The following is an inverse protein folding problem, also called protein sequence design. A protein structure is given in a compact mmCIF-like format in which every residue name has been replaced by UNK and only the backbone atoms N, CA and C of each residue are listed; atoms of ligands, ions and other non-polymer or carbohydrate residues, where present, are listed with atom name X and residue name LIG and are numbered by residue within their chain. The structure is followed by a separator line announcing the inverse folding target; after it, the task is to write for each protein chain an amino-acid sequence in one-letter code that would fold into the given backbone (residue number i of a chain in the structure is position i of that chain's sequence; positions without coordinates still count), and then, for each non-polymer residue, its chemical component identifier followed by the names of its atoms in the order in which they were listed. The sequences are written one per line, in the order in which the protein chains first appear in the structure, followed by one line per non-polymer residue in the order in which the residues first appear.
data_IF_147451099642
#
_entry.id   IF_147451099642
#
_cell.length_a   1.000
_cell.length_b   1.000
_cell.length_c   1.000
_cell.angle_alpha   90.00
_cell.angle_beta   90.00
_cell.angle_gamma   90.00
#
_symmetry.space_group_name_H-M   'P 1'
#
loop_
_entity.id
_entity.type
_entity.pdbx_description
1 polymer ?
#
# COMPACT_ATOMS: atom_id res chain seq x y z
N UNK A 1 -9.65 -20.44 28.12
CA UNK A 1 -9.27 -20.15 26.72
C UNK A 1 -8.93 -18.75 26.91
N UNK A 2 -7.80 -18.10 26.66
CA UNK A 2 -7.60 -16.78 26.30
C UNK A 2 -8.56 -16.62 25.19
N UNK A 3 -9.61 -15.13 25.52
CA UNK A 3 -10.59 -14.68 24.36
C UNK A 3 -9.54 -13.89 23.24
N UNK A 4 -9.60 -14.40 22.19
CA UNK A 4 -8.53 -14.14 21.42
C UNK A 4 -9.26 -12.17 20.86
N UNK A 5 -8.11 -11.16 20.89
CA UNK A 5 -8.16 -10.36 20.97
C UNK A 5 -8.79 -9.99 19.53
N UNK A 6 -9.00 -8.74 20.04
CA UNK A 6 -10.36 -8.41 18.52
C UNK A 6 -8.91 -7.91 17.57
N UNK A 7 -9.43 -7.78 16.27
CA UNK A 7 -8.16 -8.12 14.90
C UNK A 7 -8.54 -6.35 14.70
N UNK A 8 -7.45 -6.05 14.98
CA UNK A 8 -6.82 -4.59 14.87
C UNK A 8 -7.48 -3.82 13.46
N UNK A 9 -7.57 -4.64 12.10
CA UNK A 9 -8.06 -4.08 11.32
C UNK A 9 -8.84 -5.54 10.65
N UNK A 10 -10.00 -5.38 10.91
CA UNK A 10 -11.05 -6.20 10.27
C UNK A 10 -11.91 -6.52 9.24
N UNK A 11 -11.48 -6.97 8.41
CA UNK A 11 -11.92 -7.00 6.86
C UNK A 11 -13.96 -6.14 6.56
N UNK A 12 -13.55 -5.29 5.47
CA UNK A 12 -14.25 -4.29 5.43
C UNK A 12 -14.85 -4.52 4.04
N UNK A 13 -15.82 -5.13 3.95
CA UNK A 13 -16.69 -5.50 2.53
C UNK A 13 -17.36 -4.22 2.27
N UNK A 14 -17.81 -3.35 3.29
CA UNK A 14 -18.50 -2.24 2.32
C UNK A 14 -17.34 -1.03 1.29
N UNK A 15 -16.10 -0.78 2.07
CA UNK A 15 -15.54 -0.62 1.36
C UNK A 15 -14.92 -1.18 0.36
N UNK A 16 -14.82 -2.29 0.48
CA UNK A 16 -13.98 -3.07 -0.88
C UNK A 16 -15.27 -2.74 -1.96
N UNK A 17 -16.23 -2.68 -1.69
CA UNK A 17 -18.22 -2.84 -2.77
C UNK A 17 -17.88 -1.01 -2.75
N UNK A 18 -17.91 -0.87 -2.70
CA UNK A 18 -17.81 0.71 -2.22
C UNK A 18 -16.99 1.24 -3.23
N UNK A 19 -15.67 0.65 -3.21
CA UNK A 19 -14.85 1.47 -4.55
C UNK A 19 -14.42 0.53 -5.53
N UNK A 20 -14.90 -0.81 -5.48
CA UNK A 20 -14.90 -1.76 -7.05
C UNK A 20 -13.53 -2.39 -6.98
N UNK A 21 -12.77 -2.88 -5.82
CA UNK A 21 -11.86 -3.51 -5.13
C UNK A 21 -12.03 -4.91 -5.73
N UNK A 22 -12.97 -5.37 -5.80
CA UNK A 22 -12.83 -7.24 -6.41
C UNK A 22 -12.86 -6.77 -7.67
N UNK A 23 -11.90 -6.69 -8.47
CA UNK A 23 -11.89 -6.74 -10.06
C UNK A 23 -10.49 -7.08 -10.95
N UNK A 24 -10.67 -7.61 -12.04
CA UNK A 24 -9.83 -8.19 -12.77
C UNK A 24 -9.34 -9.63 -12.14
N UNK A 25 -10.26 -10.19 -11.63
CA UNK A 25 -9.88 -11.68 -10.73
C UNK A 25 -9.32 -11.27 -9.46
N UNK A 26 -9.41 -10.50 -9.28
CA UNK A 26 -9.05 -10.60 -7.64
C UNK A 26 -10.12 -10.03 -6.74
N UNK A 27 -10.11 -11.14 -5.29
CA UNK A 27 -10.98 -11.20 -4.56
C UNK A 27 -10.42 -10.49 -3.21
N UNK A 28 -11.42 -9.95 -2.43
CA UNK A 28 -10.55 -9.55 -0.87
C UNK A 28 -11.73 -10.59 0.23
N UNK A 29 -10.15 -10.96 0.73
CA UNK A 29 -10.58 -11.81 1.63
C UNK A 29 -9.79 -11.64 3.35
N UNK A 30 -9.37 -12.77 4.19
CA UNK A 30 -8.95 -12.51 5.16
C UNK A 30 -8.26 -13.11 5.06
N UNK A 31 -6.59 -12.77 6.06
CA UNK A 31 -5.20 -13.36 5.67
C UNK A 31 -5.83 -15.02 5.91
N UNK A 32 -6.91 -15.24 7.07
CA UNK A 32 -6.96 -16.91 7.38
C UNK A 32 -7.15 -17.52 5.45
N UNK A 33 -8.28 -16.82 5.54
CA UNK A 33 -8.87 -17.15 4.09
C UNK A 33 -8.09 -17.64 2.99
N UNK A 34 -7.19 -16.38 2.95
CA UNK A 34 -6.07 -16.61 1.79
C UNK A 34 -5.09 -17.97 1.87
N UNK A 35 -4.73 -17.99 3.64
CA UNK A 35 -3.77 -18.77 3.36
C UNK A 35 -4.20 -20.27 3.34
N UNK A 36 -5.13 -20.53 3.74
CA UNK A 36 -6.21 -21.38 3.11
C UNK A 36 -6.44 -22.16 1.89
N UNK A 37 -6.37 -21.18 1.31
CA UNK A 37 -6.49 -21.21 -0.67
C UNK A 37 -5.16 -22.26 -0.82
N UNK A 38 -3.73 -22.20 0.08
CA UNK A 38 -2.69 -22.77 -0.72
C UNK A 38 -2.63 -22.65 -2.00
N UNK A 39 -2.24 -20.94 -2.09
CA UNK A 39 -2.19 -20.22 -3.23
C UNK A 39 -0.14 -20.06 -3.45
N UNK A 40 -0.16 -19.63 -4.53
CA UNK A 40 1.64 -18.97 -4.02
C UNK A 40 1.07 -17.44 -3.41
N UNK A 41 1.99 -17.12 -2.24
CA UNK A 41 1.50 -15.43 -1.38
C UNK A 41 2.88 -14.63 -1.68
N UNK A 42 2.77 -13.21 -1.68
CA UNK A 42 3.77 -12.41 -1.63
C UNK A 42 2.80 -11.28 -0.57
N UNK A 43 3.95 -10.83 0.40
CA UNK A 43 3.92 -9.36 1.08
C UNK A 43 4.01 -8.84 0.63
N UNK A 44 3.32 -7.24 1.44
CA UNK A 44 3.70 -6.12 1.38
C UNK A 44 3.34 -5.23 2.36
N UNK A 45 4.00 -3.99 2.57
CA UNK A 45 3.58 -3.18 3.56
C UNK A 45 3.56 -1.78 3.29
N UNK A 46 2.61 -0.98 3.74
CA UNK A 46 2.52 0.44 3.70
C UNK A 46 2.99 1.11 4.96
N UNK A 47 4.56 1.88 4.64
CA UNK A 47 4.61 2.86 5.71
C UNK A 47 4.14 3.62 5.95
N UNK A 48 3.84 4.57 6.86
CA UNK A 48 3.22 5.71 6.98
C UNK A 48 3.02 6.55 8.38
N UNK A 49 2.82 8.18 7.84
CA UNK A 49 3.19 8.81 9.26
C UNK A 49 1.93 9.46 8.98
N UNK A 50 1.52 10.47 10.09
CA UNK A 50 0.42 11.76 10.12
C UNK A 50 1.19 12.80 9.64
N UNK A 51 0.91 14.00 9.18
CA UNK A 51 1.70 14.91 8.94
C UNK A 51 0.48 16.26 8.77
N UNK A 52 1.43 17.56 9.18
CA UNK A 52 0.36 18.97 8.90
C UNK A 52 1.12 19.09 7.81
N UNK A 53 1.97 18.77 6.83
CA UNK A 53 2.66 19.59 5.71
C UNK A 53 1.07 20.02 4.80
N UNK A 54 1.46 21.41 4.35
CA UNK A 54 0.81 21.89 3.15
C UNK A 54 1.92 22.35 2.03
N UNK A 55 1.72 21.38 0.74
CA UNK A 55 2.00 21.14 -0.73
C UNK A 55 1.78 22.45 -1.20
N UNK A 56 2.78 22.98 -1.80
CA UNK A 56 2.67 24.28 -2.52
C UNK A 56 1.92 25.17 -2.10
N UNK A 57 2.44 25.16 -0.45
CA UNK A 57 1.61 26.17 0.51
C UNK A 57 -0.09 26.17 0.00
N UNK A 58 -0.53 25.30 -0.40
CA UNK A 58 -1.97 25.56 -0.54
C UNK A 58 -3.18 24.34 -0.42
N UNK A 59 -1.91 22.74 -0.59
CA UNK A 59 -2.64 21.41 -0.33
C UNK A 59 -2.32 21.15 0.86
N UNK A 60 -3.38 20.59 1.87
CA UNK A 60 -2.90 19.77 2.95
C UNK A 60 -2.58 18.00 2.14
N UNK A 61 -1.95 18.15 2.58
CA UNK A 61 -1.20 16.64 2.76
C UNK A 61 -1.98 15.65 3.88
N UNK A 62 -2.94 14.98 3.76
CA UNK A 62 -3.91 13.87 4.48
C UNK A 62 -2.26 12.66 5.55
N UNK A 63 -1.60 12.67 4.76
CA UNK A 63 -0.74 11.21 5.37
C UNK A 63 0.43 11.50 4.75
N UNK A 64 1.72 11.32 4.99
CA UNK A 64 3.40 10.77 4.46
C UNK A 64 2.76 8.80 4.24
N UNK A 65 3.03 8.84 3.13
CA UNK A 65 2.87 7.14 2.69
C UNK A 65 4.11 7.25 1.90
N UNK A 66 4.94 6.11 2.08
CA UNK A 66 5.91 5.68 1.35
C UNK A 66 5.51 4.53 -0.12
N UNK A 67 5.73 4.94 -1.41
CA UNK A 67 5.38 3.72 -1.75
C UNK A 67 7.10 3.93 -2.52
N UNK A 68 7.05 2.57 -3.74
CA UNK A 68 8.47 2.12 -4.53
C UNK A 68 7.93 2.17 -5.89
N UNK A 69 8.85 2.57 -6.96
CA UNK A 69 9.08 2.25 -8.02
C UNK A 69 9.60 0.88 -7.95
N UNK A 70 9.13 0.11 -8.93
CA UNK A 70 9.66 -1.50 -9.31
C UNK A 70 10.66 -1.31 -10.35
N UNK A 71 11.62 -2.55 -10.51
CA UNK A 71 12.28 -2.64 -11.95
C UNK A 71 11.59 -2.51 -12.93
N UNK A 72 10.95 -3.29 -13.15
CA UNK A 72 9.65 -3.01 -13.86
C UNK A 72 8.97 -1.97 -14.43
N UNK A 73 9.12 -1.11 -13.52
CA UNK A 73 8.62 0.69 -13.98
C UNK A 73 7.35 0.77 -13.46
N UNK A 74 6.89 -0.33 -12.91
CA UNK A 74 5.14 -0.15 -11.87
C UNK A 74 5.22 0.56 -10.64
N UNK A 75 4.34 0.90 -9.87
CA UNK A 75 4.55 1.51 -8.67
C UNK A 75 3.91 0.48 -7.59
N UNK A 76 4.82 0.89 -6.74
CA UNK A 76 4.44 -0.72 -5.33
C UNK A 76 4.44 -0.29 -4.24
N UNK A 77 4.48 -1.44 -3.60
CA UNK A 77 4.79 -1.03 -1.90
C UNK A 77 5.84 -2.08 -1.50
N UNK A 78 6.74 -2.08 -0.48
CA UNK A 78 8.03 -2.64 -0.25
C UNK A 78 7.72 -3.77 -0.02
N UNK A 79 8.24 -5.04 -0.59
CA UNK A 79 7.57 -6.25 -0.37
C UNK A 79 7.90 -7.32 -1.54
N UNK A 80 7.42 -8.70 -1.19
CA UNK A 80 7.98 -9.17 -2.35
C UNK A 80 7.50 -10.73 -2.06
N UNK A 81 7.86 -11.78 -2.89
CA UNK A 81 7.72 -13.63 -2.47
C UNK A 81 7.29 -13.96 -1.18
N UNK A 82 6.79 -14.40 -0.33
CA UNK A 82 6.78 -15.73 0.86
C UNK A 82 7.47 -16.37 0.28
N UNK A 83 8.46 -17.02 0.90
CA UNK A 83 9.78 -18.39 0.56
C UNK A 83 9.10 -19.21 1.18
N UNK A 84 9.13 -20.65 0.50
CA UNK A 84 8.95 -21.85 1.89
C UNK A 84 9.66 -21.95 3.22
N UNK A 85 8.35 -21.78 3.87
CA UNK A 85 8.46 -22.21 4.96
C UNK A 85 8.42 -20.52 5.99
N UNK A 86 8.12 -19.79 5.08
CA UNK A 86 7.98 -18.49 5.60
C UNK A 86 6.67 -18.07 5.91
N UNK A 87 6.39 -17.31 6.57
CA UNK A 87 4.79 -16.71 7.10
C UNK A 87 4.67 -15.27 6.01
N UNK A 88 3.87 -15.08 6.07
CA UNK A 88 3.47 -13.37 4.79
C UNK A 88 4.07 -12.44 6.04
N UNK A 89 4.00 -12.34 7.23
CA UNK A 89 4.54 -11.48 8.01
C UNK A 89 6.18 -11.45 8.32
N UNK A 90 6.61 -12.88 8.22
CA UNK A 90 8.28 -12.87 7.89
C UNK A 90 8.84 -12.08 6.82
N UNK A 91 8.27 -12.71 5.65
CA UNK A 91 8.44 -12.41 4.55
C UNK A 91 8.49 -10.87 4.42
N UNK A 92 7.36 -10.24 4.77
CA UNK A 92 7.59 -8.40 4.22
C UNK A 92 8.64 -7.77 5.47
N UNK A 93 9.17 -8.91 6.78
CA UNK A 93 9.78 -8.21 7.59
C UNK A 93 11.15 -8.13 6.89
N UNK A 94 11.48 -9.19 6.07
CA UNK A 94 12.62 -9.38 5.33
C UNK A 94 13.22 -8.76 4.22
N UNK A 95 11.67 -8.32 3.43
CA UNK A 95 11.53 -7.53 2.23
C UNK A 95 11.96 -6.03 2.28
N UNK A 96 11.47 -5.30 3.73
CA UNK A 96 11.08 -4.08 4.17
C UNK A 96 13.12 -3.64 4.81
N UNK A 97 13.80 -5.15 5.32
CA UNK A 97 15.35 -5.47 5.61
C UNK A 97 15.95 -4.81 4.18
N UNK A 98 15.93 -5.34 2.87
CA UNK A 98 16.66 -5.74 1.88
C UNK A 98 16.10 -4.51 1.18
N UNK A 99 14.58 -4.17 0.92
CA UNK A 99 14.85 -2.80 -0.03
C UNK A 99 14.87 -1.58 0.32
N UNK A 100 14.68 -1.33 1.63
CA UNK A 100 14.54 -0.08 2.38
C UNK A 100 15.44 0.18 3.95
N UNK A 101 16.90 -0.96 4.23
CA UNK A 101 17.35 -1.07 5.00
C UNK A 101 16.50 -0.43 6.18
N UNK A 102 15.53 -1.10 6.57
CA UNK A 102 14.49 -0.85 7.65
C UNK A 102 15.13 -1.22 8.65
N UNK A 103 15.23 -0.26 10.25
CA UNK A 103 15.84 -0.69 11.09
C UNK A 103 14.57 -1.64 11.79
N UNK A 104 14.98 -3.49 12.07
CA UNK A 104 14.16 -4.31 12.28
C UNK A 104 13.45 -3.85 14.45
N UNK A 105 14.22 -3.07 14.88
CA UNK A 105 13.66 -2.59 16.10
C UNK A 105 12.59 -1.28 16.62
N UNK A 106 12.32 -0.48 15.19
CA UNK A 106 11.23 0.34 14.72
C UNK A 106 10.33 -0.17 13.98
N UNK A 107 10.61 -0.49 12.78
CA UNK A 107 9.80 -1.07 11.53
C UNK A 107 9.70 -2.60 11.78
N UNK A 108 8.94 -3.25 12.18
CA UNK A 108 8.67 -4.44 12.44
C UNK A 108 7.33 -4.67 12.66
N UNK A 109 6.67 -4.96 11.54
CA UNK A 109 5.36 -5.27 10.96
C UNK A 109 4.40 -6.60 11.78
N UNK A 110 3.74 -7.08 12.49
CA UNK A 110 3.16 -8.27 12.93
C UNK A 110 2.14 -8.54 12.26
N UNK A 111 1.70 -9.99 12.58
CA UNK A 111 0.27 -10.61 12.31
C UNK A 111 -0.78 -9.12 12.65
N UNK A 112 -0.74 -9.06 13.44
CA UNK A 112 -2.07 -7.55 13.64
C UNK A 112 -1.94 -6.53 13.00
N UNK A 113 -0.31 -6.81 12.31
CA UNK A 113 -0.64 -4.86 11.37
C UNK A 113 -1.57 -5.50 10.32
N UNK A 114 -1.71 -6.66 9.75
CA UNK A 114 -2.28 -6.93 8.64
C UNK A 114 -3.54 -6.02 8.18
N UNK A 115 -4.05 -5.67 7.06
CA UNK A 115 -5.32 -5.21 6.88
C UNK A 115 -6.32 -5.54 5.65
N UNK A 116 -5.69 -6.39 4.76
CA UNK A 116 -6.21 -7.39 3.79
C UNK A 116 -5.26 -8.24 3.03
N UNK A 117 -6.23 -9.32 2.60
CA UNK A 117 -5.62 -10.10 1.34
C UNK A 117 -6.30 -9.69 0.04
N UNK A 118 -5.94 -9.84 -0.88
CA UNK A 118 -6.57 -10.31 -2.58
C UNK A 118 -6.08 -11.51 -2.94
N UNK A 119 -7.32 -12.53 -3.15
CA UNK A 119 -6.72 -13.60 -3.52
C UNK A 119 -7.15 -13.78 -5.45
N UNK A 120 -6.14 -14.53 -6.35
CA UNK A 120 -6.22 -14.42 -7.28
C UNK A 120 -6.46 -15.93 -8.09
N UNK A 121 -7.96 -16.20 -7.99
CA UNK A 121 -8.34 -18.06 -8.39
C UNK A 121 -7.57 -18.63 -9.57
N UNK A 122 -7.41 -17.78 -10.39
CA UNK A 122 -7.46 -18.41 -12.13
C UNK A 122 -5.48 -18.30 -11.98
N UNK A 123 -4.86 -17.81 -10.92
CA UNK A 123 -3.52 -17.49 -11.39
C UNK A 123 -2.94 -18.26 -10.04
N UNK A 124 -4.25 -18.52 -8.84
CA UNK A 124 -3.47 -19.08 -8.01
C UNK A 124 -2.51 -18.70 -7.21
N UNK A 125 -2.36 -17.32 -6.62
CA UNK A 125 -2.16 -16.29 -6.41
C UNK A 125 -2.69 -15.68 -4.73
N UNK A 126 -1.78 -15.33 -3.93
CA UNK A 126 -2.37 -14.23 -2.72
C UNK A 126 -1.98 -13.49 -2.77
N UNK A 127 -2.17 -12.00 -2.42
CA UNK A 127 -1.34 -10.49 -1.62
C UNK A 127 -1.43 -10.55 -0.64
N UNK A 128 -0.56 -9.99 0.14
CA UNK A 128 -1.15 -9.52 1.73
C UNK A 128 -0.75 -8.46 1.70
N UNK A 129 -1.58 -7.75 2.82
CA UNK A 129 -0.82 -6.21 3.23
C UNK A 129 -0.89 -5.93 4.25
N UNK A 130 -0.36 -5.32 4.47
CA UNK A 130 0.29 -4.34 5.92
C UNK A 130 -0.11 -2.75 5.95
N UNK A 131 0.03 -2.61 7.08
CA UNK A 131 0.02 -1.24 7.44
C UNK A 131 0.97 -0.50 8.48
N UNK A 132 1.97 -0.21 8.39
CA UNK A 132 2.63 0.27 10.13
C UNK A 132 2.47 1.92 10.26
N UNK A 133 2.18 2.32 11.12
CA UNK A 133 1.88 3.60 11.22
C UNK A 133 3.52 3.94 12.48
N UNK A 134 4.09 4.73 11.98
CA UNK A 134 5.32 5.53 12.11
C UNK A 134 5.22 6.71 12.63
N UNK A 135 5.64 7.24 13.31
CA UNK A 135 6.98 8.52 13.76
C UNK A 135 7.25 9.43 12.14
N UNK A 136 6.69 10.86 12.03
CA UNK A 136 7.43 11.59 10.80
C UNK A 136 9.13 11.32 10.84
N UNK A 137 9.45 11.17 12.17
CA UNK A 137 10.96 11.24 12.19
C UNK A 137 12.00 9.63 11.66
N UNK A 138 10.63 8.64 12.09
CA UNK A 138 11.39 7.45 11.92
C UNK A 138 10.75 7.14 10.08
N UNK A 139 9.69 7.33 9.22
CA UNK A 139 9.34 7.77 8.10
C UNK A 139 10.74 8.09 7.38
N UNK A 140 10.79 9.68 7.59
CA UNK A 140 11.85 9.99 7.13
C UNK A 140 13.45 9.35 7.13
N UNK A 141 13.74 8.87 8.36
CA UNK A 141 14.86 8.40 8.23
C UNK A 141 14.80 6.95 7.52
N UNK A 142 13.86 6.06 7.41
CA UNK A 142 13.46 5.24 6.11
C UNK A 142 13.68 5.69 4.49
N UNK A 143 13.11 6.73 4.80
CA UNK A 143 13.28 7.45 3.08
C UNK A 143 14.54 7.47 2.89
N UNK A 144 15.96 8.25 3.88
CA UNK A 144 17.00 8.52 3.60
C UNK A 144 17.84 7.27 3.96
N UNK A 145 17.63 6.58 4.03
CA UNK A 145 18.64 4.87 4.53
C UNK A 145 18.61 3.93 3.23
N UNK A 146 16.78 4.27 2.85
CA UNK A 146 16.82 3.08 1.40
C UNK A 146 17.52 3.60 0.10
N UNK A 147 17.89 4.78 0.24
CA UNK A 147 19.38 4.79 -1.06
C UNK A 147 20.41 4.04 -0.84
N UNK A 148 20.75 3.85 0.40
CA UNK A 148 21.77 2.86 0.40
C UNK A 148 20.90 1.43 0.94
N UNK A 149 20.15 0.77 0.24
CA UNK A 149 19.83 -0.27 0.45
C UNK A 149 20.33 -1.63 -0.40
N UNK A 150 19.77 -2.99 -0.38
CA UNK A 150 20.84 -3.32 -1.41
C UNK A 150 19.79 -3.48 -2.72
N UNK A 151 18.72 -3.50 -2.59
CA UNK A 151 18.07 -3.72 -3.59
C UNK A 151 17.65 -2.14 -3.99
N UNK A 152 18.23 -1.06 -4.00
CA UNK A 152 18.12 0.27 -4.62
C UNK A 152 19.12 0.34 -5.67
N UNK A 153 18.41 1.01 -6.91
CA UNK A 153 19.00 0.56 -8.43
C UNK A 153 18.60 -1.08 -9.07
N UNK A 154 18.51 -1.94 -8.24
CA UNK A 154 18.34 -3.52 -8.39
C UNK A 154 16.40 -3.71 -8.67
N UNK A 155 15.86 -4.11 -7.43
CA UNK A 155 14.14 -4.66 -7.61
C UNK A 155 13.68 -3.19 -7.10
N UNK A 156 14.45 -1.94 -6.53
CA UNK A 156 13.40 -0.93 -6.16
C UNK A 156 14.30 -0.42 -7.00
N UNK A 157 13.95 0.50 -7.55
CA UNK A 157 14.48 1.80 -8.73
C UNK A 157 14.10 3.37 -8.12
N UNK A 158 13.28 3.55 -6.51
CA UNK A 158 13.58 4.51 -5.71
C UNK A 158 12.08 4.99 -4.92
N UNK A 159 12.36 6.11 -4.19
CA UNK A 159 10.68 5.86 -3.16
C UNK A 159 10.39 7.23 -3.47
N UNK A 160 8.85 6.93 -3.52
CA UNK A 160 7.79 8.07 -3.25
C UNK A 160 7.01 8.32 -2.38
N UNK A 161 6.63 9.52 -2.16
CA UNK A 161 5.88 9.86 -0.96
C UNK A 161 4.11 9.84 -1.91
N UNK A 162 3.40 9.11 -1.58
CA UNK A 162 1.65 9.05 -2.17
C UNK A 162 1.48 10.74 -2.09
N UNK A 163 1.18 11.74 -2.73
CA UNK A 163 0.29 12.70 -2.54
C UNK A 163 -0.79 12.38 -2.64
N UNK A 164 -1.58 12.58 -1.20
CA UNK A 164 -2.78 12.66 -1.41
C UNK A 164 -3.90 13.72 -0.42
N UNK A 165 -3.36 14.43 -1.70
CA UNK A 165 -4.59 15.78 -1.63
C UNK A 165 -4.78 15.77 -3.52
N UNK A 166 -5.86 16.17 -3.61
CA UNK A 166 -6.19 17.15 -5.13
C UNK A 166 -6.24 18.23 -5.35
N UNK A 167 -5.71 18.52 -6.74
CA UNK A 167 -5.30 19.93 -6.65
C UNK A 167 -6.97 20.09 -6.98
N UNK A 168 -7.14 22.10 -6.84
CA UNK A 168 -8.16 22.66 -7.41
C UNK A 168 -8.27 22.12 -9.21
N UNK A 169 -7.47 21.85 -9.86
CA UNK A 169 -7.91 21.50 -11.35
C UNK A 169 -8.73 19.93 -11.35
N UNK A 170 -8.92 19.23 -10.21
CA UNK A 170 -10.05 17.61 -9.90
C UNK A 170 -8.63 16.87 -10.70
N UNK A 171 -7.56 16.85 -10.82
CA UNK A 171 -6.75 16.05 -11.67
C UNK A 171 -4.94 15.88 -11.01
N UNK A 172 -4.53 16.79 -10.57
CA UNK A 172 -3.22 16.97 -9.88
C UNK A 172 -2.99 16.39 -8.17
N UNK A 173 -2.14 15.66 -8.31
CA UNK A 173 -1.92 15.08 -6.79
C UNK A 173 -2.30 13.56 -6.88
N UNK A 174 -3.12 13.10 -6.21
CA UNK A 174 -3.99 12.19 -5.60
C UNK A 174 -4.16 11.36 -6.94
N UNK A 175 -5.15 11.99 -7.44
CA UNK A 175 -5.83 11.17 -9.30
C UNK A 175 -4.52 11.04 -9.85
N UNK A 176 -3.65 11.44 -10.33
CA UNK A 176 -2.87 11.15 -11.22
C UNK A 176 -1.93 10.36 -10.71
N UNK A 177 -1.47 10.35 -9.51
CA UNK A 177 -0.99 8.77 -9.18
C UNK A 177 -1.57 7.72 -9.54
N UNK A 178 -2.96 7.83 -9.11
CA UNK A 178 -3.91 6.48 -9.44
C UNK A 178 -4.56 6.38 -10.40
N UNK A 179 -4.04 7.11 -11.68
CA UNK A 179 -3.58 6.88 -13.00
C UNK A 179 -2.20 6.16 -13.37
N UNK A 180 -1.41 6.39 -12.72
CA UNK A 180 -0.55 6.17 -12.98
C UNK A 180 -0.84 4.28 -12.68
N UNK A 181 0.80 2.87 -13.45
CA UNK A 181 0.55 2.05 -13.33
C UNK A 181 0.82 1.19 -12.13
N UNK A 182 0.39 0.72 -11.46
CA UNK A 182 0.69 0.06 -9.84
C UNK A 182 1.00 -1.82 -10.16
N UNK A 183 2.00 -2.14 -9.79
CA UNK A 183 2.45 -3.72 -9.54
C UNK A 183 1.27 -4.60 -9.33
N UNK A 184 0.39 -5.62 -9.67
CA UNK A 184 -0.46 -6.54 -9.03
C UNK A 184 -1.65 -5.37 -8.37
N UNK A 185 -1.62 -5.83 -7.27
CA UNK A 185 -2.71 -5.45 -6.48
C UNK A 185 -2.58 -3.70 -5.67
N UNK A 186 -1.70 -3.59 -5.90
CA UNK A 186 -1.16 -2.30 -4.90
C UNK A 186 -1.88 -1.18 -5.20
N UNK A 187 -2.47 -0.27 -6.50
CA UNK A 187 -3.55 0.20 -6.17
C UNK A 187 -4.74 -0.27 -5.39
N UNK A 188 -4.94 -1.43 -5.11
CA UNK A 188 -6.50 -1.35 -4.98
C UNK A 188 -6.04 -1.75 -3.27
N UNK A 189 -4.68 -1.96 -2.79
CA UNK A 189 -4.37 -2.15 -1.45
C UNK A 189 -4.42 -0.68 -0.97
N UNK A 190 -3.21 -0.06 -1.61
CA UNK A 190 -3.95 1.28 -1.32
C UNK A 190 -5.00 2.02 -0.95
N UNK A 191 -5.42 2.15 -1.84
CA UNK A 191 -7.02 2.42 -1.71
C UNK A 191 -8.02 2.65 -0.41
N UNK A 192 -7.86 0.32 -0.34
CA UNK A 192 -8.79 -0.12 0.84
C UNK A 192 -8.12 0.49 1.99
N UNK A 193 -6.55 0.33 2.19
CA UNK A 193 -6.11 1.09 3.65
C UNK A 193 -6.45 2.23 4.03
N UNK A 194 -5.97 2.68 2.76
CA UNK A 194 -5.73 4.79 3.51
C UNK A 194 -7.83 4.97 3.81
N UNK A 195 -8.78 4.31 3.10
CA UNK A 195 -10.29 4.71 4.15
C UNK A 195 -10.31 3.90 5.05
N UNK A 196 -9.57 2.53 5.00
CA UNK A 196 -9.65 1.97 6.43
C UNK A 196 -9.31 2.22 7.35
N UNK A 197 -7.97 3.41 7.35
CA UNK A 197 -7.04 3.91 8.39
C UNK A 197 -8.04 5.50 8.94
N UNK A 198 -8.72 5.62 7.73
CA UNK A 198 -9.64 7.15 7.87
C UNK A 198 -8.67 8.00 7.52
N UNK A 199 -7.80 7.93 6.81
CA UNK A 199 -6.26 9.37 6.16
C UNK A 199 -7.65 9.87 4.85
N UNK A 200 -8.19 8.99 4.11
CA UNK A 200 -8.88 9.97 3.20
C UNK A 200 -10.42 8.96 3.41
N UNK A 201 -11.69 10.04 3.37
CA UNK A 201 -12.95 9.80 3.32
C UNK A 201 -13.59 9.11 2.08
N UNK A 202 -14.16 8.21 2.12
CA UNK A 202 -14.81 7.35 0.98
C UNK A 202 -15.03 7.88 -0.21
N UNK A 203 -15.64 9.06 0.51
CA UNK A 203 -16.58 10.07 -1.13
C UNK A 203 -15.18 10.37 -1.69
N UNK A 204 -14.29 11.14 -1.11
CA UNK A 204 -13.35 11.75 -1.73
C UNK A 204 -12.24 10.54 -2.37
N UNK A 205 -12.36 9.39 -2.10
CA UNK A 205 -11.52 7.98 -2.70
C UNK A 205 -12.58 7.74 -3.99
N UNK A 206 -13.58 7.11 -4.28
CA UNK A 206 -14.10 7.70 -5.51
C UNK A 206 -14.30 8.79 -6.23
N UNK A 207 -13.89 9.82 -5.95
CA UNK A 207 -13.96 10.93 -6.51
C UNK A 207 -12.55 11.05 -7.32
N UNK A 208 -11.18 10.61 -6.23
CA UNK A 208 -9.99 10.53 -7.24
C UNK A 208 -9.85 9.55 -7.70
N UNK A 209 -10.60 8.36 -7.96
CA UNK A 209 -10.89 6.97 -8.65
C UNK A 209 -11.31 7.82 -9.87
N UNK A 210 -12.26 8.27 -10.02
CA UNK A 210 -13.38 8.91 -11.08
C UNK A 210 -12.56 9.84 -12.27
N UNK A 211 -11.83 11.25 -11.20
CA UNK A 211 -10.83 11.61 -11.92
C UNK A 211 -9.54 11.16 -12.47
N UNK A 212 -8.38 10.12 -12.05
CA UNK A 212 -7.61 9.23 -12.13
C UNK A 212 -7.97 8.62 -14.08
N UNK A 213 -9.25 8.38 -14.12
CA UNK A 213 -9.87 7.59 -14.90
C UNK A 213 -10.14 8.87 -16.17
N UNK A 214 -9.79 10.17 -15.56
CA UNK A 214 -9.83 10.96 -16.64
C UNK A 214 -9.04 12.03 -17.10
N UNK A 215 -7.63 11.46 -16.06
CA UNK A 215 -6.56 12.40 -16.04
C UNK A 215 -5.48 12.01 -17.29
N UNK A 216 -5.67 11.13 -18.43
CA UNK A 216 -4.93 11.06 -19.44
C UNK A 216 -6.05 11.26 -20.30
N UNK A 217 -6.85 11.60 -20.82
CA UNK A 217 -8.35 11.89 -21.43
C UNK A 217 -8.18 13.44 -22.30
N UNK A 218 -7.75 14.51 -20.81
CA UNK A 218 -7.30 15.94 -20.84
C UNK A 218 -6.15 16.34 -21.49
N UNK A 219 -6.24 16.66 -23.49
CA UNK A 219 -5.03 17.16 -23.71
C UNK A 219 -4.39 17.57 -22.87
N UNK A 220 -2.57 17.67 -22.31
CA UNK A 220 -2.52 18.80 -21.34
C UNK A 220 -1.76 19.81 -22.22
N UNK A 221 -1.88 20.87 -21.80
CA UNK A 221 -1.07 22.00 -22.11
C UNK A 221 0.23 22.26 -22.00
#
# INVERSE_FOLDING_TARGET
MAKAEPEKYPLDLNVVQSLDLNKNGLEACTLSEALAAGYKNAAHAMLWAPTDTVVLRRYRQKATILAVVRYDGYLGFPGGLVDPGESPVQAVNRELREELNADASRISPTESDHVISFRHKERRFAYHFYALRLTAEELLATERDAIGSREHGNETLGILRVPLYSMADGVGGFPVLLAQRFAGCARQQLLYTIVRLGLLDEAAARTAIAQSEAAFSCKRK
#
